data_IF_133771458307
#
_entry.id   IF_133771458307
#
_cell.length_a   1.000
_cell.length_b   1.000
_cell.length_c   1.000
_cell.angle_alpha   90.00
_cell.angle_beta   90.00
_cell.angle_gamma   90.00
#
_symmetry.space_group_name_H-M   'P 1'
#
loop_
_entity.id
_entity.type
_entity.pdbx_description
1 polymer ?
#
# COMPACT_ATOMS: atom_id res chain seq x y z
N UNK A 1 6.21 31.10 55.54
CA UNK A 1 4.76 31.07 54.54
C UNK A 1 5.21 30.64 53.01
N UNK A 2 4.50 28.98 52.90
CA UNK A 2 4.87 28.26 51.96
C UNK A 2 5.05 28.86 50.40
N UNK A 3 5.82 28.63 49.74
CA UNK A 3 5.94 28.55 48.57
C UNK A 3 5.46 27.38 47.76
N UNK A 4 4.08 27.06 47.43
CA UNK A 4 3.22 26.01 47.12
C UNK A 4 2.78 26.65 45.86
N UNK A 5 2.95 27.14 45.08
CA UNK A 5 2.19 27.67 43.89
C UNK A 5 3.31 27.09 42.64
N UNK A 6 3.73 25.80 42.46
CA UNK A 6 4.32 25.59 41.25
C UNK A 6 3.21 25.45 40.44
N UNK A 7 3.10 26.03 39.07
CA UNK A 7 2.00 26.36 38.21
C UNK A 7 1.55 24.75 37.64
N UNK A 8 0.03 24.65 38.49
CA UNK A 8 -0.71 23.25 37.77
C UNK A 8 -0.66 23.28 36.35
N UNK A 9 -0.56 24.47 35.66
CA UNK A 9 -0.81 25.01 34.54
C UNK A 9 0.32 24.01 33.64
N UNK A 10 1.47 24.64 34.10
CA UNK A 10 2.82 24.20 33.74
C UNK A 10 2.82 22.67 33.67
N UNK A 11 2.29 21.62 34.76
CA UNK A 11 2.55 20.29 34.47
C UNK A 11 1.42 19.55 33.69
N UNK A 12 0.06 20.14 33.86
CA UNK A 12 -1.31 20.08 32.45
C UNK A 12 -0.26 19.91 30.68
N UNK A 13 0.51 21.90 30.74
CA UNK A 13 1.08 21.65 29.46
C UNK A 13 1.97 20.69 29.09
N UNK A 14 2.66 20.78 29.85
CA UNK A 14 4.04 19.34 29.74
C UNK A 14 3.30 18.17 29.56
N UNK A 15 1.99 17.54 29.94
CA UNK A 15 1.59 16.58 29.57
C UNK A 15 1.05 16.27 28.07
N UNK A 16 0.16 17.19 28.02
CA UNK A 16 -0.65 17.38 26.73
C UNK A 16 0.52 17.52 25.50
N UNK A 17 2.24 18.36 25.58
CA UNK A 17 3.09 18.14 24.98
C UNK A 17 3.50 16.43 24.51
N UNK A 18 3.52 15.90 25.78
CA UNK A 18 4.09 14.15 25.49
C UNK A 18 3.18 13.35 24.31
N UNK A 19 1.70 14.22 24.02
CA UNK A 19 0.76 13.50 23.25
C UNK A 19 1.79 13.32 21.95
N UNK A 20 2.29 11.95 21.35
CA UNK A 20 2.10 11.50 20.35
C UNK A 20 2.57 12.44 19.21
N UNK A 21 4.23 12.06 19.15
CA UNK A 21 4.40 11.88 17.62
C UNK A 21 5.05 10.47 17.34
N UNK A 22 3.77 9.94 17.15
CA UNK A 22 3.40 8.37 16.32
C UNK A 22 3.20 8.91 15.01
N UNK A 23 4.54 8.79 14.34
CA UNK A 23 4.68 8.41 12.85
C UNK A 23 3.48 7.57 12.07
N UNK A 24 2.10 7.72 11.97
CA UNK A 24 1.11 6.69 11.61
C UNK A 24 2.44 5.93 10.34
N UNK A 25 1.69 4.73 10.71
CA UNK A 25 2.17 3.46 9.72
C UNK A 25 1.83 3.18 8.42
N UNK A 26 2.30 2.97 8.16
CA UNK A 26 2.22 2.05 6.36
C UNK A 26 0.71 1.88 6.40
N UNK A 27 -0.67 2.37 5.45
CA UNK A 27 -2.05 1.25 5.85
C UNK A 27 -2.21 1.62 4.34
N UNK A 28 -2.58 0.46 3.87
CA UNK A 28 -3.64 0.23 2.39
C UNK A 28 -4.74 0.48 2.74
N UNK A 29 -5.12 1.76 2.20
CA UNK A 29 -6.57 1.95 1.61
C UNK A 29 -7.71 1.05 1.33
N UNK A 30 -7.33 0.97 0.25
CA UNK A 30 -7.82 0.13 -0.98
C UNK A 30 -7.30 -0.54 -2.09
N UNK A 31 -7.71 -1.76 -2.29
CA UNK A 31 -7.51 -2.56 -3.73
C UNK A 31 -8.53 -2.67 -4.44
N UNK A 32 -8.97 -1.96 -5.51
CA UNK A 32 -9.69 -2.16 -6.50
C UNK A 32 -9.02 -2.09 -8.39
N UNK A 33 -9.82 -2.51 -8.87
CA UNK A 33 -11.25 -3.92 -8.56
C UNK A 33 -10.11 -4.91 -8.29
N UNK A 34 -10.69 -6.29 -7.92
CA UNK A 34 -10.28 -7.50 -7.32
C UNK A 34 -10.18 -8.25 -8.93
N UNK A 35 -11.06 -8.07 -9.63
CA UNK A 35 -10.48 -8.65 -11.16
C UNK A 35 -10.81 -7.38 -12.35
N UNK A 36 -9.27 -8.05 -12.85
CA UNK A 36 -9.15 -7.32 -14.18
C UNK A 36 -9.57 -7.42 -15.49
N UNK A 37 -9.42 -6.92 -16.73
CA UNK A 37 -9.99 -7.50 -17.38
C UNK A 37 -9.11 -6.87 -18.87
N UNK A 38 -7.45 -7.11 -18.64
CA UNK A 38 -6.45 -6.53 -19.28
C UNK A 38 -6.38 -6.35 -20.95
N UNK A 39 -6.94 -5.49 -21.69
CA UNK A 39 -6.48 -5.52 -22.90
C UNK A 39 -7.63 -5.74 -23.71
N UNK A 40 -8.85 -6.47 -23.02
CA UNK A 40 -10.13 -6.98 -23.81
C UNK A 40 -11.13 -5.76 -23.54
N UNK A 41 -10.91 -4.87 -22.52
CA UNK A 41 -11.51 -3.81 -22.18
C UNK A 41 -11.19 -2.44 -22.80
N UNK A 42 -11.77 -1.40 -23.42
CA UNK A 42 -11.77 -0.05 -24.00
C UNK A 42 -11.10 0.77 -22.55
N UNK A 43 -10.26 0.39 -21.86
CA UNK A 43 -9.65 1.37 -20.36
C UNK A 43 -10.46 0.65 -18.99
N UNK A 44 -11.24 0.03 -19.19
CA UNK A 44 -12.42 -0.32 -18.14
C UNK A 44 -11.31 -1.41 -17.30
N UNK A 45 -11.43 -1.42 -15.94
CA UNK A 45 -10.59 -2.67 -15.17
C UNK A 45 -9.62 -2.50 -15.59
N UNK A 46 -8.60 -2.32 -16.29
CA UNK A 46 -6.96 -2.84 -17.19
C UNK A 46 -6.19 -2.79 -15.93
N UNK A 47 -6.32 -2.31 -14.79
CA UNK A 47 -5.10 -2.22 -13.46
C UNK A 47 -5.44 -2.40 -12.60
N UNK A 48 -5.28 -3.23 -12.15
CA UNK A 48 -4.93 -3.30 -9.92
C UNK A 48 -4.59 -2.21 -9.65
N UNK A 49 -5.13 -1.62 -8.88
CA UNK A 49 -4.65 -0.28 -8.20
C UNK A 49 -4.53 -0.75 -6.34
N UNK A 50 -3.76 -0.74 -5.94
CA UNK A 50 -3.39 -0.46 -4.19
C UNK A 50 -3.19 1.11 -4.08
N UNK A 51 -3.73 1.78 -3.43
CA UNK A 51 -3.88 2.83 -2.91
C UNK A 51 -4.13 2.63 -1.37
N UNK A 52 -2.70 3.59 -0.92
CA UNK A 52 -2.26 3.34 0.48
C UNK A 52 -1.88 4.31 1.05
N UNK A 53 -2.38 4.94 2.73
CA UNK A 53 -1.11 5.49 3.47
C UNK A 53 0.39 5.43 3.92
N UNK A 54 1.16 6.40 3.80
CA UNK A 54 2.89 6.19 3.56
C UNK A 54 3.42 7.71 4.68
N UNK A 55 2.84 7.62 5.55
CA UNK A 55 3.02 8.59 6.44
C UNK A 55 4.86 8.96 6.61
N UNK A 56 5.63 7.74 6.25
CA UNK A 56 6.96 7.38 7.28
C UNK A 56 7.60 7.92 5.58
N UNK A 57 7.34 8.23 4.38
CA UNK A 57 8.03 8.10 3.39
C UNK A 57 8.71 6.85 2.79
N UNK A 58 8.69 5.75 3.32
CA UNK A 58 8.81 4.61 3.24
C UNK A 58 8.88 3.58 1.77
N UNK A 59 10.07 3.47 1.40
CA UNK A 59 9.97 2.62 -0.01
C UNK A 59 9.07 1.34 -0.03
N UNK A 60 7.91 1.53 -0.87
CA UNK A 60 7.37 0.61 -1.33
C UNK A 60 7.35 -0.13 -2.40
N UNK A 61 7.45 -1.54 -2.21
CA UNK A 61 7.85 -2.30 -3.68
C UNK A 61 7.08 -3.33 -3.81
N UNK A 62 6.45 -3.74 -5.29
CA UNK A 62 4.92 -4.17 -5.09
C UNK A 62 5.68 -5.20 -6.41
N UNK A 63 5.04 -6.75 -6.17
CA UNK A 63 4.89 -7.62 -7.08
C UNK A 63 3.82 -8.70 -7.34
N UNK A 64 4.23 -9.20 -8.31
CA UNK A 64 3.09 -9.91 -8.93
C UNK A 64 3.45 -11.63 -8.97
N UNK A 65 2.97 -12.59 -8.17
CA UNK A 65 3.31 -13.91 -8.25
C UNK A 65 2.20 -14.77 -8.34
N UNK A 66 2.43 -16.05 -8.82
CA UNK A 66 1.55 -17.72 -9.11
C UNK A 66 1.36 -17.69 -7.66
N UNK A 67 -0.24 -18.47 -7.67
CA UNK A 67 -0.50 -19.18 -6.77
C UNK A 67 0.52 -20.38 -6.19
N UNK A 68 1.45 -20.21 -6.80
CA UNK A 68 3.07 -21.57 -6.55
C UNK A 68 4.34 -20.40 -6.32
N UNK A 69 3.50 -19.26 -6.10
CA UNK A 69 4.88 -18.03 -6.00
C UNK A 69 6.10 -17.91 -6.72
N UNK A 70 5.54 -18.36 -7.85
CA UNK A 70 6.07 -17.99 -9.48
C UNK A 70 6.47 -16.25 -9.64
N UNK A 71 7.57 -16.15 -9.63
CA UNK A 71 7.12 -14.20 -10.07
C UNK A 71 6.82 -14.30 -11.53
N UNK A 72 6.25 -13.15 -11.19
CA UNK A 72 5.09 -12.50 -12.84
C UNK A 72 5.61 -11.36 -13.41
N UNK A 73 5.84 -10.39 -12.61
CA UNK A 73 5.88 -8.88 -12.63
C UNK A 73 6.17 -8.05 -11.35
N UNK A 74 7.18 -6.69 -11.54
CA UNK A 74 7.08 -6.13 -11.17
C UNK A 74 5.71 -5.18 -10.91
N UNK A 75 5.42 -4.29 -9.82
CA UNK A 75 4.42 -3.42 -9.96
C UNK A 75 4.74 -2.05 -10.13
N UNK A 76 4.22 -1.17 -10.56
CA UNK A 76 4.36 0.10 -10.94
C UNK A 76 3.61 1.37 -9.65
N UNK A 77 5.08 1.05 -8.76
CA UNK A 77 4.61 2.16 -7.60
C UNK A 77 4.90 3.82 -8.44
N UNK A 78 3.40 4.50 -7.87
CA UNK A 78 3.90 6.00 -8.18
C UNK A 78 3.51 6.66 -6.57
N UNK A 79 4.44 6.66 -6.12
CA UNK A 79 4.50 7.59 -4.47
C UNK A 79 3.54 9.17 -4.49
N UNK A 80 3.96 9.87 -5.27
CA UNK A 80 3.14 11.21 -5.88
C UNK A 80 1.56 10.60 -5.23
N UNK A 81 1.03 10.05 -6.11
CA UNK A 81 -0.49 9.27 -5.74
C UNK A 81 -0.82 8.11 -4.66
N UNK A 82 0.45 7.97 -3.97
CA UNK A 82 0.08 6.84 -2.84
C UNK A 82 -0.41 5.47 -3.51
N UNK A 83 0.33 5.35 -4.24
CA UNK A 83 -0.77 3.87 -5.26
C UNK A 83 0.29 3.19 -6.01
N UNK A 84 0.08 1.57 -5.97
CA UNK A 84 1.04 1.16 -6.74
C UNK A 84 0.18 0.22 -7.77
N UNK A 85 0.54 0.28 -8.95
CA UNK A 85 -0.54 -0.44 -10.12
C UNK A 85 0.50 -2.10 -10.47
N UNK A 86 -0.92 -3.09 -10.70
CA UNK A 86 -0.48 -3.60 -12.21
C UNK A 86 -0.80 -3.89 -13.29
N UNK A 87 -0.68 -4.16 -14.81
CA UNK A 87 -1.90 -3.70 -15.96
C UNK A 87 -2.01 -5.39 -15.80
N UNK A 88 -1.79 -6.06 -15.08
CA UNK A 88 -2.00 -7.85 -15.93
C UNK A 88 -0.78 -8.10 -16.76
N UNK A 89 0.25 -7.83 -17.29
CA UNK A 89 1.22 -8.03 -17.68
C UNK A 89 2.44 -8.74 -17.46
N UNK A 90 3.17 -9.52 -17.85
CA UNK A 90 4.34 -10.42 -17.36
C UNK A 90 5.26 -9.44 -17.48
N UNK A 91 6.62 -9.50 -17.17
CA UNK A 91 7.62 -8.50 -16.82
C UNK A 91 8.40 -8.94 -18.70
N UNK A 92 7.84 -9.73 -19.65
CA UNK A 92 8.10 -9.15 -21.12
C UNK A 92 6.94 -8.75 -21.78
N UNK A 93 6.14 -8.18 -20.89
CA UNK A 93 5.16 -7.16 -21.51
C UNK A 93 3.70 -7.80 -22.10
N UNK A 94 3.63 -9.11 -21.83
CA UNK A 94 3.08 -9.98 -22.87
C UNK A 94 1.34 -9.98 -21.02
N UNK A 95 -0.18 -9.98 -21.58
CA UNK A 95 -1.19 -10.31 -21.07
C UNK A 95 -0.67 -11.64 -20.56
N UNK A 96 -0.59 -11.89 -19.05
CA UNK A 96 -0.63 -13.11 -18.43
C UNK A 96 -2.12 -13.89 -19.03
N UNK A 97 -2.04 -15.28 -18.21
CA UNK A 97 -3.40 -16.24 -18.76
C UNK A 97 -4.07 -15.53 -17.39
N UNK A 98 -5.70 -16.26 -17.88
CA UNK A 98 -6.95 -15.78 -16.85
C UNK A 98 -6.49 -16.88 -15.71
N UNK A 99 -6.70 -16.05 -15.00
CA UNK A 99 -6.52 -17.06 -13.22
C UNK A 99 -6.06 -16.00 -12.14
N UNK A 100 -5.98 -16.61 -10.75
CA UNK A 100 -5.84 -16.07 -9.84
C UNK A 100 -4.23 -15.40 -9.40
N UNK A 101 -4.07 -14.54 -9.30
CA UNK A 101 -2.79 -13.90 -9.25
C UNK A 101 -2.26 -12.99 -7.52
N UNK A 102 -1.37 -13.27 -6.91
CA UNK A 102 -0.89 -12.88 -5.87
C UNK A 102 -0.69 -11.73 -5.78
N UNK A 103 -0.90 -10.30 -5.37
CA UNK A 103 0.14 -9.39 -5.05
C UNK A 103 0.94 -8.82 -3.53
N UNK A 104 2.17 -9.11 -3.77
CA UNK A 104 2.94 -8.97 -2.55
C UNK A 104 3.60 -7.23 -2.73
N UNK A 105 3.37 -6.94 -1.36
CA UNK A 105 3.54 -5.24 -1.36
C UNK A 105 4.50 -5.63 -0.16
N UNK A 106 6.33 -4.62 0.04
CA UNK A 106 6.77 -4.81 1.17
C UNK A 106 7.61 -3.62 1.37
N UNK A 107 6.99 -2.96 2.75
CA UNK A 107 7.20 -1.73 3.22
C UNK A 107 8.01 -2.22 4.44
N UNK A 108 9.20 -1.74 4.21
CA UNK A 108 10.39 -1.87 5.57
C UNK A 108 10.52 -3.22 6.46
N UNK A 109 10.24 -4.05 5.32
CA UNK A 109 10.05 -5.38 5.82
C UNK A 109 8.44 -6.12 5.90
N UNK A 110 7.81 -5.61 6.71
CA UNK A 110 6.04 -6.06 6.28
C UNK A 110 5.57 -5.87 4.66
N UNK A 111 5.47 -7.32 4.90
CA UNK A 111 4.56 -8.34 3.78
C UNK A 111 2.89 -7.82 3.79
N UNK A 112 2.21 -6.92 2.69
CA UNK A 112 1.07 -7.27 2.83
C UNK A 112 1.04 -7.86 1.66
N UNK A 113 -0.51 -8.71 1.45
CA UNK A 113 -0.72 -9.66 0.53
C UNK A 113 -1.96 -9.58 0.15
N UNK A 114 -2.55 -9.97 -1.23
CA UNK A 114 -4.11 -10.16 -1.19
C UNK A 114 -4.15 -11.05 -2.81
N UNK A 115 -5.05 -10.93 -3.20
CA UNK A 115 -5.29 -11.52 -4.55
C UNK A 115 -6.46 -10.69 -5.49
N UNK A 116 -5.67 -11.14 -6.90
CA UNK A 116 -6.46 -10.69 -8.21
C UNK A 116 -6.78 -11.63 -9.27
N UNK A 117 -7.63 -11.50 -9.85
CA UNK A 117 -8.13 -11.59 -10.88
C UNK A 117 -7.81 -11.23 -12.24
N UNK A 118 -7.25 -12.22 -13.03
CA UNK A 118 -7.64 -11.63 -14.83
C UNK A 118 -8.46 -12.48 -15.08
N UNK A 119 -9.37 -11.89 -15.96
CA UNK A 119 -10.45 -12.24 -16.48
C UNK A 119 -10.03 -11.59 -17.83
N UNK A 120 -9.97 -12.39 -19.29
CA UNK A 120 -9.73 -12.30 -20.83
C UNK A 120 -10.76 -13.34 -21.49
#
# INVERSE_FOLDING_TARGET
MNCKIINLVAIISLLIFSNTLFAEEFNIIEVKPRIITPGTSAGINDYLIVNYENPKDSNVAGKIITLNGCFVADMLNNDMTERITWNGKDDTAKVVPSGIYIYQIDVEGKIFNGTVIVAK
#
